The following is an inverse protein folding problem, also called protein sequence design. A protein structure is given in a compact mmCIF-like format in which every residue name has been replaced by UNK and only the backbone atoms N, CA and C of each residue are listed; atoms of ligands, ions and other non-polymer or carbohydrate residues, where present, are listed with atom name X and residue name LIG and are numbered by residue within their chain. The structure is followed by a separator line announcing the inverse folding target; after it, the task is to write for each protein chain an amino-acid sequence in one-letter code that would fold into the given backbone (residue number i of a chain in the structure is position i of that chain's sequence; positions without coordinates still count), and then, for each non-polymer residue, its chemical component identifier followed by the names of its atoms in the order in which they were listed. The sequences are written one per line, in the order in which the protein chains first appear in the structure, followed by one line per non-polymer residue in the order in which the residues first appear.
data_IF_292304798457
#
_entry.id   IF_292304798457
#
_cell.length_a   1.000
_cell.length_b   1.000
_cell.length_c   1.000
_cell.angle_alpha   90.00
_cell.angle_beta   90.00
_cell.angle_gamma   90.00
#
_symmetry.space_group_name_H-M   'P 1'
#
loop_
_entity.id
_entity.type
_entity.pdbx_description
1 polymer ?
#
# COMPACT_ATOMS: atom_id res chain seq x y z
N UNK A 1 21.33 -6.05 -17.98
CA UNK A 1 20.84 -5.02 -17.74
C UNK A 1 18.88 -4.94 -17.51
N UNK A 2 18.48 -4.25 -16.70
CA UNK A 2 17.20 -4.32 -17.03
C UNK A 2 16.79 -2.98 -17.84
N UNK A 3 16.11 -3.13 -18.95
CA UNK A 3 15.26 -2.21 -19.83
C UNK A 3 14.38 -1.26 -18.84
N UNK A 4 13.98 -1.40 -18.40
CA UNK A 4 12.92 -0.68 -17.53
C UNK A 4 13.02 -0.20 -16.27
N UNK A 5 12.92 0.74 -15.43
CA UNK A 5 12.85 0.98 -13.66
C UNK A 5 11.24 1.27 -13.62
N UNK A 6 11.19 1.61 -11.80
CA UNK A 6 9.96 1.20 -11.36
C UNK A 6 9.39 2.47 -11.63
N UNK A 7 8.05 3.50 -11.97
CA UNK A 7 8.06 4.19 -11.79
C UNK A 7 6.76 4.46 -10.96
N UNK A 8 5.56 4.41 -10.94
CA UNK A 8 4.85 4.54 -9.93
C UNK A 8 3.97 3.02 -9.97
N UNK A 9 2.71 3.03 -9.03
CA UNK A 9 1.45 2.52 -8.87
C UNK A 9 0.52 3.80 -8.81
N UNK A 10 -0.63 3.24 -10.31
CA UNK A 10 -1.93 4.05 -9.66
C UNK A 10 -3.06 3.60 -9.31
N UNK A 11 -3.40 3.99 -8.63
CA UNK A 11 -4.67 3.89 -7.96
C UNK A 11 -5.81 4.89 -8.40
N UNK A 12 -7.60 4.25 -8.24
CA UNK A 12 -8.75 4.75 -8.61
C UNK A 12 -9.43 4.72 -7.20
N UNK A 13 -10.11 5.87 -7.37
CA UNK A 13 -11.07 5.96 -6.29
C UNK A 13 -11.86 6.93 -5.69
N UNK A 14 -13.17 6.63 -5.20
CA UNK A 14 -14.11 7.29 -5.75
C UNK A 14 -14.00 8.52 -4.74
N UNK A 15 -12.95 8.56 -3.67
CA UNK A 15 -12.31 9.83 -2.88
C UNK A 15 -10.83 9.82 -2.63
N UNK A 16 -10.50 10.29 -3.76
CA UNK A 16 -9.00 10.30 -3.99
C UNK A 16 -8.34 11.18 -2.45
N UNK A 17 -8.82 12.18 -2.41
CA UNK A 17 -8.55 13.05 -0.42
C UNK A 17 -8.28 11.76 0.39
N UNK A 18 -9.31 10.96 0.68
CA UNK A 18 -9.55 9.75 1.84
C UNK A 18 -8.59 9.23 1.65
N UNK A 19 -8.34 8.78 0.24
CA UNK A 19 -7.23 7.71 -0.17
C UNK A 19 -5.98 8.09 0.54
N UNK A 20 -5.48 8.88 0.01
CA UNK A 20 -4.41 9.84 0.42
C UNK A 20 -4.08 10.22 1.51
N UNK A 21 -4.96 10.53 2.64
CA UNK A 21 -5.18 10.92 3.74
C UNK A 21 -4.62 9.51 4.37
N UNK A 22 -5.11 8.23 4.14
CA UNK A 22 -5.02 7.42 4.93
C UNK A 22 -3.90 6.97 4.57
N UNK A 23 -3.07 6.87 3.29
CA UNK A 23 -1.61 6.26 2.93
C UNK A 23 -0.65 7.10 3.46
N UNK A 24 -1.10 8.76 4.21
CA UNK A 24 -0.28 9.62 5.05
C UNK A 24 0.02 9.07 6.26
N UNK A 25 -1.77 8.70 6.76
CA UNK A 25 -1.48 8.59 8.32
C UNK A 25 -1.38 7.01 8.65
N UNK A 26 -1.41 6.32 8.12
CA UNK A 26 -1.03 4.60 8.21
C UNK A 26 0.49 4.54 8.09
N UNK A 27 0.86 4.77 6.54
CA UNK A 27 1.53 4.20 5.90
C UNK A 27 3.28 5.35 5.86
N UNK A 28 2.93 6.53 6.59
CA UNK A 28 3.49 7.95 5.98
C UNK A 28 3.86 8.27 5.32
N UNK A 29 3.17 8.01 4.41
CA UNK A 29 3.03 8.80 2.85
C UNK A 29 3.32 9.95 2.99
N UNK A 30 3.69 10.67 1.96
CA UNK A 30 4.06 12.40 1.48
C UNK A 30 3.12 12.66 0.83
N UNK A 31 2.15 13.52 1.19
CA UNK A 31 0.72 13.86 -0.25
C UNK A 31 1.47 14.83 -0.98
N UNK A 32 1.11 14.89 -2.11
CA UNK A 32 2.12 16.05 -3.07
C UNK A 32 0.76 16.27 -3.74
N UNK A 33 0.03 18.08 -4.06
CA UNK A 33 -0.94 18.11 -4.68
C UNK A 33 -0.21 19.04 -6.04
N UNK A 34 -1.25 18.96 -7.16
CA UNK A 34 -1.12 19.39 -8.25
C UNK A 34 -1.97 19.79 -9.18
N UNK A 35 -2.23 20.25 -10.37
CA UNK A 35 -3.55 21.35 -10.83
C UNK A 35 -4.44 19.50 -11.40
N UNK A 36 -5.44 19.37 -10.57
CA UNK A 36 -6.43 18.22 -11.20
C UNK A 36 -5.80 16.81 -10.74
N UNK A 37 -5.11 16.61 -9.66
CA UNK A 37 -4.39 15.51 -9.60
C UNK A 37 -3.71 15.53 -7.89
N UNK A 38 -3.70 14.11 -6.94
CA UNK A 38 -3.02 14.01 -6.05
C UNK A 38 -1.93 12.93 -5.83
N UNK A 39 -1.19 13.00 -6.01
CA UNK A 39 -0.18 11.83 -5.57
C UNK A 39 0.24 12.05 -3.95
N UNK A 40 0.82 10.73 -3.63
CA UNK A 40 1.66 10.57 -2.82
C UNK A 40 2.59 9.62 -2.53
N UNK A 41 4.44 10.27 -2.29
CA UNK A 41 5.31 9.44 -2.36
C UNK A 41 5.18 8.70 -0.83
N UNK A 42 5.67 7.38 -1.20
CA UNK A 42 5.46 6.16 -0.68
C UNK A 42 6.43 5.25 -0.76
N UNK A 43 7.49 5.45 0.56
CA UNK A 43 8.51 4.51 0.48
C UNK A 43 9.73 4.64 -0.70
N UNK A 44 10.07 5.66 -1.47
CA UNK A 44 10.73 6.03 -2.46
C UNK A 44 9.97 5.53 -4.39
N UNK A 45 8.80 5.07 -4.03
CA UNK A 45 7.65 5.05 -5.49
C UNK A 45 6.78 6.16 -5.15
N UNK A 46 5.70 6.28 -6.13
CA UNK A 46 5.02 7.20 -6.21
C UNK A 46 3.53 6.53 -6.69
N UNK A 47 2.73 7.32 -5.49
CA UNK A 47 1.39 6.30 -5.63
C UNK A 47 0.39 7.67 -6.39
N UNK A 48 0.25 7.25 -7.63
CA UNK A 48 -0.72 8.71 -8.39
C UNK A 48 -2.14 8.01 -8.13
N UNK A 49 -3.08 8.62 -7.88
CA UNK A 49 -4.61 8.68 -7.23
C UNK A 49 -5.45 9.55 -8.67
N UNK A 50 -6.32 8.54 -8.89
CA UNK A 50 -6.87 9.01 -10.02
C UNK A 50 -8.48 9.33 -9.13
N UNK A 51 -9.38 9.97 -9.60
CA UNK A 51 -10.96 10.09 -9.20
C UNK A 51 -11.52 8.64 -9.92
N UNK A 52 -12.90 8.18 -9.60
CA UNK A 52 -13.51 7.39 -10.16
C UNK A 52 -15.21 8.32 -10.35
N UNK A 53 -15.46 8.55 -11.51
CA UNK A 53 -16.36 9.15 -11.74
C UNK A 53 -17.87 8.06 -12.00
N UNK A 54 -19.07 8.66 -12.30
CA UNK A 54 -20.03 7.51 -12.53
C UNK A 54 -19.86 7.04 -14.19
N UNK A 55 -19.57 7.86 -14.81
CA UNK A 55 -19.61 7.63 -16.29
C UNK A 55 -17.80 6.94 -16.66
N UNK A 56 -17.52 6.79 -16.13
CA UNK A 56 -16.20 6.19 -16.29
C UNK A 56 -15.94 4.98 -16.93
N UNK A 57 -16.88 4.21 -16.29
CA UNK A 57 -16.69 2.63 -16.77
C UNK A 57 -15.85 1.91 -15.60
N UNK A 58 -15.31 2.43 -14.26
CA UNK A 58 -14.86 1.77 -13.78
C UNK A 58 -15.15 0.64 -12.99
N UNK A 59 -15.00 -0.59 -12.90
CA UNK A 59 -15.41 -1.56 -12.27
C UNK A 59 -15.16 -1.45 -10.66
N UNK A 60 -16.07 -2.03 -9.81
CA UNK A 60 -15.83 -1.74 -8.53
C UNK A 60 -14.57 -3.01 -7.91
N UNK A 61 -13.90 -2.68 -6.91
CA UNK A 61 -12.29 -3.73 -6.54
C UNK A 61 -12.87 -5.13 -6.42
N UNK A 62 -12.16 -5.65 -6.96
CA UNK A 62 -12.11 -7.36 -6.61
C UNK A 62 -12.29 -7.47 -5.49
N UNK A 63 -13.07 -8.85 -4.91
CA UNK A 63 -12.40 -9.34 -3.89
C UNK A 63 -11.12 -10.08 -3.92
N UNK A 64 -10.53 -9.92 -2.81
CA UNK A 64 -9.18 -10.56 -3.05
C UNK A 64 -9.17 -11.85 -2.25
N UNK A 65 -8.39 -12.71 -2.40
CA UNK A 65 -7.76 -13.21 -3.36
C UNK A 65 -8.36 -13.43 -5.03
N UNK A 66 -7.20 -12.94 -6.31
CA UNK A 66 -7.95 -12.84 -7.23
C UNK A 66 -6.62 -12.83 -7.80
N UNK A 67 -6.51 -13.87 -9.66
CA UNK A 67 -5.71 -13.56 -10.44
C UNK A 67 -5.02 -12.14 -10.80
N UNK A 68 -3.81 -11.97 -10.70
CA UNK A 68 -3.60 -10.63 -11.65
C UNK A 68 -2.20 -10.09 -10.36
N UNK A 69 -2.59 -8.49 -10.20
CA UNK A 69 -1.52 -8.00 -9.23
C UNK A 69 -2.43 -8.43 -7.81
N UNK A 70 -1.33 -9.37 -6.80
CA UNK A 70 -2.64 -9.21 -5.62
C UNK A 70 -1.81 -8.96 -4.65
N UNK A 71 -1.03 -8.25 -4.47
CA UNK A 71 -0.60 -6.81 -3.32
C UNK A 71 0.31 -6.23 -3.99
N UNK A 72 0.88 -5.35 -3.25
CA UNK A 72 2.34 -4.66 -3.09
C UNK A 72 2.91 -4.91 -1.53
N UNK A 73 3.92 -4.69 -2.08
CA UNK A 73 4.65 -4.65 -0.22
C UNK A 73 5.65 -3.57 -0.21
N UNK A 74 5.65 -3.04 1.16
CA UNK A 74 6.90 -2.39 1.81
C UNK A 74 7.90 -2.82 2.98
N UNK A 75 8.85 -2.35 2.49
CA UNK A 75 9.79 -2.92 3.66
C UNK A 75 9.48 -1.82 4.82
N UNK A 76 9.49 -2.12 6.16
CA UNK A 76 9.65 -1.84 7.03
C UNK A 76 10.46 -1.99 8.19
N UNK A 77 11.32 -1.17 9.00
CA UNK A 77 11.86 -1.63 10.37
C UNK A 77 11.05 -1.84 11.41
N UNK A 78 11.24 -2.64 12.37
CA UNK A 78 11.00 -3.16 13.34
C UNK A 78 9.23 -3.40 13.56
N UNK A 79 8.92 -4.49 12.70
CA UNK A 79 7.58 -4.86 11.85
C UNK A 79 6.61 -4.71 12.94
N UNK A 80 6.96 -5.56 14.39
CA UNK A 80 5.74 -5.67 15.23
C UNK A 80 5.60 -4.23 15.88
N UNK A 81 6.59 -3.42 15.91
CA UNK A 81 6.03 -1.84 16.38
C UNK A 81 5.24 -1.05 15.65
N UNK A 82 5.18 -1.20 14.28
CA UNK A 82 4.77 -0.49 12.99
C UNK A 82 3.27 -1.24 13.39
N UNK A 83 3.38 -2.90 13.48
CA UNK A 83 2.04 -3.51 13.27
C UNK A 83 1.30 -2.78 14.36
N UNK A 84 1.95 -2.83 15.82
CA UNK A 84 1.31 -2.47 16.97
C UNK A 84 0.65 -0.78 16.40
N UNK A 85 1.02 0.54 16.28
CA UNK A 85 0.92 1.52 15.63
C UNK A 85 -0.24 1.31 14.75
N UNK A 86 -0.11 0.61 13.90
CA UNK A 86 -0.70 0.67 12.17
C UNK A 86 -2.73 -0.35 13.16
N UNK A 87 -2.68 -0.94 13.97
CA UNK A 87 -2.92 -2.06 14.48
C UNK A 87 -4.54 -0.85 15.76
N UNK A 88 -3.72 -0.34 16.34
CA UNK A 88 -4.15 1.31 16.85
C UNK A 88 -4.94 1.96 16.56
N UNK A 89 -4.92 2.29 15.38
CA UNK A 89 -5.69 3.24 14.41
C UNK A 89 -6.73 2.21 13.68
N UNK A 90 -7.33 0.79 13.93
CA UNK A 90 -8.05 0.04 13.10
C UNK A 90 -8.37 -0.01 11.92
N UNK A 91 -6.80 -0.29 11.54
CA UNK A 91 -6.89 -1.01 10.57
C UNK A 91 -6.64 -2.47 10.71
N UNK A 92 -7.65 -3.17 9.44
CA UNK A 92 -7.96 -4.17 9.79
C UNK A 92 -6.40 -5.21 8.92
N UNK A 93 -6.19 -6.31 9.77
CA UNK A 93 -4.77 -7.43 9.22
C UNK A 93 -5.44 -8.64 8.96
N UNK A 94 -5.19 -8.80 8.11
CA UNK A 94 -5.57 -10.47 7.51
C UNK A 94 -4.74 -11.52 7.44
N UNK A 95 -3.38 -10.48 7.92
CA UNK A 95 -2.15 -11.47 8.50
C UNK A 95 -1.68 -10.96 9.27
N UNK A 96 -1.73 -11.53 10.53
CA UNK A 96 -0.84 -10.56 11.80
C UNK A 96 1.00 -11.24 11.64
N UNK A 97 1.57 -10.36 12.40
CA UNK A 97 3.29 -10.46 12.18
C UNK A 97 3.34 -11.67 12.24
N UNK A 98 4.28 -12.22 11.21
CA UNK A 98 4.95 -13.41 11.32
C UNK A 98 6.07 -13.96 10.15
N UNK A 99 6.99 -14.80 11.48
CA UNK A 99 7.94 -15.45 10.34
C UNK A 99 7.86 -16.44 9.53
N UNK A 100 7.81 -15.66 7.80
CA UNK A 100 7.56 -16.97 7.30
C UNK A 100 9.02 -17.98 6.83
N UNK A 101 10.18 -17.35 7.26
CA UNK A 101 11.30 -18.08 6.92
C UNK A 101 12.44 -17.17 8.10
N UNK A 102 13.78 -17.98 7.90
CA UNK A 102 14.48 -17.23 8.93
C UNK A 102 14.85 -16.03 8.28
N UNK A 103 15.17 -14.82 9.32
CA UNK A 103 15.36 -13.48 8.64
C UNK A 103 14.13 -12.84 8.04
N UNK A 104 12.51 -13.67 7.51
CA UNK A 104 11.90 -12.21 7.12
C UNK A 104 10.55 -12.94 8.00
N UNK A 105 10.18 -11.29 7.99
CA UNK A 105 8.76 -11.15 9.07
C UNK A 105 8.05 -10.56 8.10
N UNK A 106 6.80 -11.04 7.65
CA UNK A 106 6.23 -10.31 7.50
C UNK A 106 4.52 -10.04 7.71
N UNK A 107 3.59 -9.12 7.81
CA UNK A 107 2.24 -8.93 7.73
C UNK A 107 1.64 -8.31 6.59
N UNK A 108 -0.04 -8.43 6.84
CA UNK A 108 -0.70 -8.06 5.22
C UNK A 108 -1.95 -7.46 6.08
N UNK A 109 -2.17 -6.07 5.54
CA UNK A 109 -3.42 -5.50 6.06
C UNK A 109 -4.18 -4.69 4.53
N UNK A 110 -5.45 -4.21 5.27
CA UNK A 110 -6.33 -3.72 4.06
C UNK A 110 -6.29 -2.34 3.67
N UNK A 111 -5.72 -1.44 2.64
CA UNK A 111 -6.00 -0.46 2.43
C UNK A 111 -7.25 -0.20 1.85
N UNK A 112 -7.49 1.02 1.22
CA UNK A 112 -8.50 2.24 0.60
C UNK A 112 -8.74 1.12 -0.60
N UNK A 113 -10.24 0.67 -0.49
CA UNK A 113 -10.64 0.25 -1.66
C UNK A 113 -10.62 -1.31 -1.73
N UNK A 114 -10.05 -1.97 -0.45
CA UNK A 114 -9.45 -3.39 0.08
C UNK A 114 -8.00 -3.84 -0.74
N UNK A 115 -7.73 -2.84 -1.42
CA UNK A 115 -6.15 -3.00 -1.59
C UNK A 115 -5.23 -4.04 -0.29
N UNK A 116 -4.73 -5.22 -1.36
CA UNK A 116 -3.44 -5.93 0.05
C UNK A 116 -2.73 -4.99 0.17
N UNK A 117 -1.91 -5.29 1.36
CA UNK A 117 -0.53 -4.53 1.49
C UNK A 117 0.35 -5.32 2.85
N UNK A 118 1.25 -5.85 2.00
CA UNK A 118 2.13 -6.09 2.84
C UNK A 118 3.28 -5.76 3.20
N UNK A 119 3.62 -5.51 4.18
CA UNK A 119 4.51 -4.31 4.96
C UNK A 119 5.60 -6.25 5.40
N UNK A 120 7.10 -6.20 5.31
CA UNK A 120 7.96 -6.64 5.56
C UNK A 120 8.90 -6.34 6.17
N UNK A 121 9.90 -6.83 7.04
CA UNK A 121 11.55 -6.58 7.59
C UNK A 121 11.93 -7.84 7.03
N UNK A 122 13.41 -7.49 6.52
CA UNK A 122 14.30 -8.78 6.09
C UNK A 122 15.64 -8.48 6.88
N UNK A 123 16.00 -9.56 7.50
CA UNK A 123 17.48 -9.03 8.33
C UNK A 123 18.37 -9.26 6.95
N UNK A 124 19.49 -7.94 7.44
CA UNK A 124 20.76 -7.75 6.69
C UNK A 124 21.35 -8.75 5.39
N UNK A 125 21.18 -10.10 6.08
CA UNK A 125 21.34 -10.82 5.32
C UNK A 125 21.09 -11.51 4.28
N UNK A 126 19.44 -10.91 4.29
CA UNK A 126 18.33 -11.29 3.13
C UNK A 126 17.99 -9.60 2.42
N UNK A 127 18.47 -8.24 2.34
CA UNK A 127 18.26 -7.46 2.56
C UNK A 127 18.91 -7.32 0.88
#
# INVERSE_FOLDING_TARGET
MPTVTWDHIHLRSPDPEATAAWLQDILGGEIIRGPGRIDVKLGGANVFIAPVNASDGVNSPPVTPYQGLDHFGLTVKDIDAVAAEIKAKGVEFTKEPTTIRPGVRICFIRGPQGISIELLERDRKYA
#
